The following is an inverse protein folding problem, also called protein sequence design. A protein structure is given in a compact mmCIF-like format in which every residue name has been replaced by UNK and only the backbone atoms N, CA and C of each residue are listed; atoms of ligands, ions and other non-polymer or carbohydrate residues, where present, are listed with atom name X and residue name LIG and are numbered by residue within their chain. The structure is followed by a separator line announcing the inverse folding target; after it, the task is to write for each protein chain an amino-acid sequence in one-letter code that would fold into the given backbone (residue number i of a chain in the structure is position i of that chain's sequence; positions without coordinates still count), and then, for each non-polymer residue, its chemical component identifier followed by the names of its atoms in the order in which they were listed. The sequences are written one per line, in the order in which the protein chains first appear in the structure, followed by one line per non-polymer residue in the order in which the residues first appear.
data_IF_142408597996
#
_entry.id   IF_142408597996
#
_cell.length_a   1.000
_cell.length_b   1.000
_cell.length_c   1.000
_cell.angle_alpha   90.00
_cell.angle_beta   90.00
_cell.angle_gamma   90.00
#
_symmetry.space_group_name_H-M   'P 1'
#
loop_
_entity.id
_entity.type
_entity.pdbx_description
1 polymer ?
#
# COMPACT_ATOMS: atom_id res chain seq x y z
N UNK A 1 -4.96 -12.78 10.80
CA UNK A 1 -4.04 -12.01 10.84
C UNK A 1 -2.57 -13.02 10.89
N UNK A 2 -1.41 -12.57 9.70
CA UNK A 2 -0.39 -13.45 10.05
C UNK A 2 0.79 -12.94 10.33
N UNK A 3 1.31 -13.26 11.82
CA UNK A 3 2.41 -13.17 12.40
C UNK A 3 3.61 -13.24 11.50
N UNK A 4 4.56 -12.57 10.89
CA UNK A 4 5.29 -12.93 10.30
C UNK A 4 6.76 -13.37 11.60
N UNK A 5 6.49 -14.50 11.06
CA UNK A 5 8.25 -15.53 11.68
C UNK A 5 9.28 -14.80 11.05
N UNK A 6 10.28 -14.46 11.51
CA UNK A 6 11.49 -13.67 10.86
C UNK A 6 12.45 -15.07 10.18
N UNK A 7 11.87 -14.96 8.78
CA UNK A 7 13.14 -14.99 7.89
C UNK A 7 13.34 -14.38 6.90
N UNK A 8 14.64 -13.96 6.50
CA UNK A 8 15.52 -13.40 6.06
C UNK A 8 15.30 -13.01 4.56
N UNK A 9 14.46 -12.15 4.15
CA UNK A 9 14.32 -12.19 2.41
C UNK A 9 14.96 -10.77 2.27
N UNK A 10 16.28 -10.67 1.62
CA UNK A 10 16.69 -9.79 0.98
C UNK A 10 16.24 -10.15 -0.06
N UNK A 11 14.89 -9.50 -0.56
CA UNK A 11 14.13 -9.34 -1.57
C UNK A 11 14.23 -7.64 -2.02
N UNK A 12 14.81 -7.78 -3.43
CA UNK A 12 14.71 -6.19 -3.77
C UNK A 12 13.61 -5.90 -4.75
N UNK A 13 12.07 -6.54 -3.90
CA UNK A 13 10.85 -6.52 -4.66
C UNK A 13 10.48 -5.81 -2.92
N UNK A 14 8.95 -5.31 -3.22
CA UNK A 14 8.58 -4.39 -1.89
C UNK A 14 7.81 -5.26 -1.50
N UNK A 15 7.95 -5.09 -0.02
CA UNK A 15 7.15 -6.40 0.68
C UNK A 15 5.66 -6.40 0.44
N UNK A 16 5.39 -8.00 -0.15
CA UNK A 16 3.65 -8.28 -0.52
C UNK A 16 2.57 -7.92 0.38
N UNK A 17 3.10 -7.84 1.88
CA UNK A 17 2.13 -7.25 3.11
C UNK A 17 1.45 -6.07 2.75
N UNK A 18 2.30 -5.13 2.09
CA UNK A 18 1.72 -3.84 2.45
C UNK A 18 1.25 -3.22 0.92
N UNK A 19 0.95 -4.23 -0.02
CA UNK A 19 1.37 -3.78 -1.74
C UNK A 19 -0.44 -3.88 -1.19
N UNK A 20 -1.58 -2.89 -1.78
CA UNK A 20 -2.15 -2.11 -2.22
C UNK A 20 -3.16 -2.38 -1.01
N UNK A 21 -2.24 -1.51 -0.05
CA UNK A 21 -2.72 -1.66 1.52
C UNK A 21 -2.88 0.18 1.72
N UNK A 22 -3.41 0.51 2.28
CA UNK A 22 -3.50 1.54 3.59
C UNK A 22 -3.14 1.52 4.97
N UNK A 23 -3.53 2.25 5.75
CA UNK A 23 -3.11 2.58 7.28
C UNK A 23 -1.56 2.43 7.73
N UNK A 24 -1.46 2.07 9.05
CA UNK A 24 -0.20 2.35 9.71
C UNK A 24 0.45 0.99 10.34
N UNK A 25 1.66 0.82 11.12
CA UNK A 25 2.20 -0.27 11.63
C UNK A 25 2.49 0.39 12.79
N UNK A 26 2.31 0.10 14.00
CA UNK A 26 3.08 0.28 15.10
C UNK A 26 4.28 -0.31 15.84
N UNK A 27 5.30 -0.28 16.51
CA UNK A 27 6.16 -0.51 17.00
C UNK A 27 5.55 -0.99 18.69
N UNK A 28 5.69 -2.41 19.19
CA UNK A 28 5.03 -1.97 20.28
C UNK A 28 5.96 -2.99 21.57
N UNK A 29 7.31 -3.36 21.10
CA UNK A 29 8.11 -3.86 21.66
C UNK A 29 9.12 -4.50 20.69
N UNK A 30 10.68 -4.09 21.00
CA UNK A 30 11.87 -4.51 20.42
C UNK A 30 12.30 -3.72 19.29
N UNK A 31 12.79 -4.07 18.40
CA UNK A 31 13.74 -2.82 17.50
C UNK A 31 13.67 -3.44 16.19
N UNK A 32 13.51 -2.64 14.79
CA UNK A 32 14.05 -2.63 13.82
C UNK A 32 14.82 -2.19 13.03
N UNK A 33 15.20 -2.61 11.68
CA UNK A 33 15.03 -1.70 10.96
C UNK A 33 14.69 -1.87 9.28
N UNK A 34 13.89 -0.51 8.93
CA UNK A 34 13.00 -0.93 7.97
C UNK A 34 13.68 0.03 6.45
N UNK A 35 13.25 -0.40 5.16
CA UNK A 35 13.84 0.52 4.11
C UNK A 35 12.09 0.91 3.68
N UNK A 36 12.21 2.09 3.48
CA UNK A 36 10.92 2.78 2.81
C UNK A 36 11.69 3.41 2.05
N UNK A 37 11.34 3.24 0.52
CA UNK A 37 11.79 3.94 -0.83
C UNK A 37 13.34 3.54 -0.82
N UNK A 38 13.80 4.56 -0.75
CA UNK A 38 15.60 4.41 -0.66
C UNK A 38 15.81 5.00 0.60
N UNK A 39 15.25 4.95 1.90
CA UNK A 39 15.99 5.62 3.03
C UNK A 39 15.80 4.34 3.51
N UNK A 40 17.26 4.48 5.11
CA UNK A 40 16.54 3.32 5.76
C UNK A 40 15.78 4.45 7.66
N UNK A 41 14.72 3.66 8.13
CA UNK A 41 14.57 3.90 9.48
C UNK A 41 14.87 2.77 10.10
N UNK A 42 15.09 3.25 11.40
CA UNK A 42 15.07 2.84 12.94
C UNK A 42 13.64 2.64 13.60
N UNK A 43 13.30 0.98 13.53
CA UNK A 43 12.27 2.01 14.61
C UNK A 43 11.93 0.88 15.99
N UNK A 44 11.58 1.51 17.26
CA UNK A 44 11.69 0.84 18.75
C UNK A 44 9.96 1.69 19.09
N UNK A 45 9.91 0.89 20.05
CA UNK A 45 8.53 0.76 20.74
C UNK A 45 8.16 2.34 20.51
N UNK A 46 6.79 2.74 20.24
CA UNK A 46 6.09 3.78 20.00
C UNK A 46 6.75 4.46 18.87
N UNK A 47 7.61 3.83 17.97
CA UNK A 47 7.40 4.02 16.76
C UNK A 47 6.46 3.53 15.30
N UNK A 48 6.00 4.39 14.36
CA UNK A 48 4.70 4.42 13.60
C UNK A 48 5.47 4.36 11.81
N UNK A 49 4.79 3.46 11.18
CA UNK A 49 5.60 3.86 10.02
C UNK A 49 4.23 4.04 9.12
N UNK A 50 3.74 5.10 8.28
CA UNK A 50 2.42 4.51 7.34
C UNK A 50 2.71 4.00 6.20
N UNK A 51 1.49 2.95 5.92
CA UNK A 51 1.64 2.50 4.88
C UNK A 51 0.66 3.22 3.65
N UNK A 52 0.84 3.60 2.70
CA UNK A 52 0.12 4.33 1.51
C UNK A 52 0.91 3.79 0.35
N UNK A 53 -0.19 4.21 -0.95
CA UNK A 53 0.60 3.66 -2.26
C UNK A 53 1.51 4.55 -2.74
N UNK A 54 2.34 5.51 -2.30
CA UNK A 54 3.80 6.57 -2.88
C UNK A 54 4.90 5.51 -2.11
N UNK A 55 4.77 4.93 -1.09
CA UNK A 55 5.53 4.25 0.34
C UNK A 55 5.33 2.71 -0.37
N UNK A 56 6.91 2.66 -0.70
CA UNK A 56 7.54 1.26 -0.93
C UNK A 56 8.49 0.35 0.10
N UNK A 57 7.83 -0.30 1.09
CA UNK A 57 8.31 -1.02 2.26
C UNK A 57 9.10 -2.33 1.64
N UNK A 58 10.49 -2.39 1.43
CA UNK A 58 11.07 -3.45 0.98
C UNK A 58 11.84 -4.52 1.97
N UNK A 59 12.09 -4.02 3.13
CA UNK A 59 13.08 -4.92 4.10
C UNK A 59 12.60 -4.50 5.89
N UNK A 60 12.14 -5.59 6.71
CA UNK A 60 11.95 -5.39 7.74
C UNK A 60 12.93 -6.17 8.92
N UNK A 61 14.60 -5.79 9.45
CA UNK A 61 15.03 -7.17 9.97
C UNK A 61 14.47 -6.39 11.46
N UNK A 62 14.08 -7.11 12.08
CA UNK A 62 13.43 -6.99 13.32
C UNK A 62 14.64 -7.93 14.51
N UNK A 63 14.47 -6.90 15.89
CA UNK A 63 14.88 -8.14 17.04
C UNK A 63 14.39 -9.16 17.44
N UNK A 64 14.74 -9.49 18.07
CA UNK A 64 14.15 -11.47 18.26
C UNK A 64 12.86 -10.46 19.38
N UNK A 65 12.79 -9.49 20.09
CA UNK A 65 11.58 -9.25 20.55
C UNK A 65 10.81 -8.27 20.22
N UNK A 66 11.01 -7.90 19.04
CA UNK A 66 10.19 -7.29 18.36
C UNK A 66 8.94 -7.75 18.18
N UNK A 67 7.71 -6.32 18.60
CA UNK A 67 6.33 -7.20 18.42
C UNK A 67 5.99 -5.37 17.55
N UNK A 68 5.14 -5.83 16.63
CA UNK A 68 4.25 -4.79 16.45
C UNK A 68 2.65 -4.51 15.92
N UNK A 69 2.10 -3.91 16.02
CA UNK A 69 0.70 -4.12 15.67
C UNK A 69 0.48 -3.20 14.39
N UNK A 70 -0.77 -3.80 13.50
CA UNK A 70 -0.68 -3.62 12.08
C UNK A 70 -2.38 -2.57 11.89
N UNK A 71 -2.39 -1.78 11.57
CA UNK A 71 -3.49 -0.59 11.26
C UNK A 71 -3.77 -1.01 10.30
N UNK A 72 -3.71 -1.81 9.31
CA UNK A 72 -3.91 -2.31 7.45
C UNK A 72 -4.86 -2.47 7.63
N UNK A 73 -5.45 -1.92 5.89
CA UNK A 73 -6.75 -2.50 5.39
C UNK A 73 -6.50 -2.61 3.93
N UNK A 74 -7.34 -2.97 2.95
CA UNK A 74 -7.43 -3.27 1.54
C UNK A 74 -7.48 -1.34 1.01
N UNK A 75 -6.84 -0.88 0.15
CA UNK A 75 -6.35 0.66 -0.02
C UNK A 75 -7.67 0.90 -0.62
N UNK A 76 -8.48 0.35 -1.19
CA UNK A 76 -9.92 0.70 -1.31
C UNK A 76 -11.19 1.45 -0.17
N UNK A 77 -10.67 1.36 1.00
CA UNK A 77 -11.43 1.65 2.21
C UNK A 77 -10.70 2.98 2.21
N UNK A 78 -9.70 3.44 2.08
CA UNK A 78 -9.08 4.53 2.26
C UNK A 78 -9.61 5.43 1.19
N UNK A 79 -9.70 4.75 -0.10
CA UNK A 79 -10.15 5.72 -1.75
C UNK A 79 -10.66 6.77 -1.07
N UNK A 80 -11.55 7.07 -0.38
CA UNK A 80 -13.04 8.34 -0.63
C UNK A 80 -11.76 9.23 0.30
N UNK A 81 -10.94 9.04 1.37
CA UNK A 81 -10.05 10.16 2.31
C UNK A 81 -8.97 10.44 1.49
N UNK A 82 -8.28 9.68 0.63
CA UNK A 82 -7.26 9.82 -0.04
C UNK A 82 -7.93 10.63 -1.14
N UNK A 83 -8.48 10.77 -1.58
CA UNK A 83 -9.31 11.33 -2.87
C UNK A 83 -9.49 13.10 -1.97
N UNK A 84 -10.01 13.24 -0.89
CA UNK A 84 -9.91 14.26 -0.51
C UNK A 84 -9.02 15.05 -0.15
N UNK A 85 -7.56 14.51 0.69
CA UNK A 85 -6.80 15.19 0.87
C UNK A 85 -5.65 15.11 -0.42
N UNK A 86 -5.52 14.89 -1.79
CA UNK A 86 -4.87 14.58 -2.94
C UNK A 86 -4.21 15.83 -3.17
N UNK A 87 -5.18 17.16 -2.94
CA UNK A 87 -4.70 18.45 -3.74
C UNK A 87 -4.36 19.34 -1.96
N UNK A 88 -3.94 18.77 -0.86
CA UNK A 88 -3.68 19.68 0.15
C UNK A 88 -2.21 19.25 0.90
N UNK A 89 -1.27 18.81 -0.11
CA UNK A 89 0.00 18.29 0.39
C UNK A 89 0.22 17.19 1.12
N UNK A 90 -0.98 17.19 2.20
CA UNK A 90 -0.52 15.81 3.07
C UNK A 90 0.24 15.09 2.35
N UNK A 91 -0.36 14.04 1.63
CA UNK A 91 0.39 13.44 1.00
C UNK A 91 2.04 13.27 0.41
N UNK A 92 2.34 14.26 0.07
CA UNK A 92 3.71 14.93 0.36
C UNK A 92 4.63 14.68 1.56
N UNK A 93 4.06 15.25 2.56
CA UNK A 93 4.47 15.63 4.22
C UNK A 93 4.31 13.82 4.76
N UNK A 94 4.08 12.90 4.44
CA UNK A 94 3.60 11.99 4.58
C UNK A 94 4.81 10.96 4.14
N UNK A 95 5.05 11.07 2.64
CA UNK A 95 6.12 10.12 1.58
C UNK A 95 7.42 10.69 2.59
N UNK A 96 7.61 12.59 2.57
CA UNK A 96 8.86 12.30 3.13
C UNK A 96 9.23 12.41 4.19
N UNK A 97 8.51 12.16 5.17
CA UNK A 97 8.92 11.43 6.56
C UNK A 97 7.92 10.46 7.23
N UNK A 98 7.77 9.18 6.61
CA UNK A 98 6.95 8.00 6.77
C UNK A 98 7.31 7.14 7.81
N UNK A 99 8.06 7.62 8.82
CA UNK A 99 8.26 6.64 9.77
C UNK A 99 8.34 8.24 10.78
N UNK A 100 7.83 7.98 12.15
CA UNK A 100 8.11 8.81 13.63
C UNK A 100 8.06 8.43 14.56
N UNK A 101 8.31 8.88 15.34
CA UNK A 101 7.91 8.21 17.27
C UNK A 101 6.66 9.18 17.45
N UNK A 102 5.44 8.36 18.00
CA UNK A 102 4.41 8.70 19.19
C UNK A 102 4.95 8.84 20.37
N UNK A 103 3.71 10.11 20.82
CA UNK A 103 3.71 10.18 21.90
C UNK A 103 3.31 9.24 22.86
N UNK A 104 3.39 9.29 24.19
CA UNK A 104 2.60 8.02 24.97
C UNK A 104 1.16 8.65 24.84
N UNK A 105 0.86 9.30 24.85
CA UNK A 105 -0.99 9.72 24.88
C UNK A 105 -1.26 8.92 23.28
N UNK A 106 -0.88 9.30 22.48
CA UNK A 106 -0.47 8.40 20.74
C UNK A 106 -0.78 7.41 20.83
N UNK A 107 0.45 6.84 21.43
CA UNK A 107 0.63 4.96 21.73
C UNK A 107 -0.49 4.44 22.49
N UNK A 108 -1.08 4.96 23.62
CA UNK A 108 -2.28 4.38 24.26
C UNK A 108 -3.40 4.33 23.60
N UNK A 109 -3.40 5.34 22.50
CA UNK A 109 -4.48 6.05 22.12
C UNK A 109 -5.20 4.76 21.09
N UNK A 110 -3.48 4.87 19.84
CA UNK A 110 -3.55 3.37 18.84
C UNK A 110 -3.93 2.00 19.19
N UNK A 111 -2.97 2.17 20.68
CA UNK A 111 -3.36 0.93 20.94
C UNK A 111 -4.60 0.04 21.61
N UNK A 112 -5.48 1.15 22.16
CA UNK A 112 -6.81 1.12 22.58
C UNK A 112 -7.58 1.24 21.09
N UNK A 113 -7.69 1.92 19.88
CA UNK A 113 -8.05 1.50 18.83
C UNK A 113 -7.72 -0.35 18.30
N UNK A 114 -6.58 -1.05 18.25
CA UNK A 114 -6.24 -2.16 18.06
C UNK A 114 -7.25 -3.21 18.58
N UNK A 115 -7.55 -2.74 19.82
CA UNK A 115 -8.25 -3.04 20.72
C UNK A 115 -10.00 -3.58 20.55
N UNK A 116 -10.25 -2.76 20.49
CA UNK A 116 -11.49 -2.27 19.66
C UNK A 116 -11.82 -2.70 17.99
N UNK A 117 -10.68 -3.02 17.57
CA UNK A 117 -10.95 -3.93 15.73
C UNK A 117 -11.10 -5.51 16.17
N UNK A 118 -9.87 -5.80 17.65
CA UNK A 118 -10.04 -7.21 17.98
C UNK A 118 -11.11 -7.68 19.02
N UNK A 119 -11.74 -6.77 19.42
CA UNK A 119 -13.14 -7.32 19.92
C UNK A 119 -14.17 -7.59 19.05
N UNK A 120 -14.03 -6.46 17.65
CA UNK A 120 -15.10 -6.67 16.69
C UNK A 120 -14.69 -7.94 15.49
N UNK A 121 -13.32 -8.39 15.08
CA UNK A 121 -12.97 -9.53 14.88
C UNK A 121 -13.39 -10.71 15.04
N UNK A 122 -13.43 -10.39 16.84
CA UNK A 122 -14.32 -11.54 17.80
C UNK A 122 -15.45 -11.92 17.77
N UNK A 123 -16.26 -10.84 17.73
CA UNK A 123 -17.93 -11.05 17.04
C UNK A 123 -18.03 -11.50 16.16
N UNK A 124 -17.18 -11.07 14.97
CA UNK A 124 -17.06 -11.54 13.57
C UNK A 124 -16.96 -13.19 13.56
N UNK A 125 -16.11 -13.51 14.30
CA UNK A 125 -15.88 -15.06 14.38
C UNK A 125 -16.82 -15.75 14.89
N UNK A 126 -17.47 -15.12 15.67
CA UNK A 126 -18.53 -16.04 16.71
C UNK A 126 -20.17 -16.13 16.12
N UNK A 127 -20.44 -14.57 15.36
CA UNK A 127 -21.55 -14.56 13.98
C UNK A 127 -21.77 -15.18 13.25
N UNK A 128 -23.03 -15.83 13.04
CA UNK A 128 -23.57 -17.01 12.28
C UNK A 128 -24.75 -15.91 11.13
N UNK A 129 -24.74 -14.57 11.63
CA UNK A 129 -25.45 -13.26 10.90
C UNK A 129 -24.43 -12.79 9.82
N UNK A 130 -24.99 -13.18 8.55
CA UNK A 130 -23.74 -12.22 7.29
C UNK A 130 -23.75 -10.65 7.47
N UNK A 131 -25.45 -10.41 7.94
CA UNK A 131 -25.73 -8.98 8.20
C UNK A 131 -25.10 -8.51 9.12
N UNK A 132 -24.35 -8.83 10.19
CA UNK A 132 -24.09 -8.95 11.50
C UNK A 132 -22.36 -8.37 11.34
N UNK A 133 -22.02 -9.61 10.50
CA UNK A 133 -20.39 -9.99 9.50
C UNK A 133 -20.47 -8.40 9.34
N UNK A 134 -21.12 -8.13 8.15
CA UNK A 134 -20.93 -6.85 7.46
C UNK A 134 -20.83 -5.77 7.75
N UNK A 135 -21.93 -5.31 8.99
CA UNK A 135 -21.68 -4.08 9.46
C UNK A 135 -20.38 -4.44 10.49
N UNK A 136 -20.23 -5.41 11.45
CA UNK A 136 -18.72 -5.49 11.98
C UNK A 136 -17.30 -4.91 10.98
N UNK A 137 -17.64 -5.17 9.81
CA UNK A 137 -16.40 -5.15 9.18
C UNK A 137 -16.56 -3.67 8.43
N UNK A 138 -17.63 -3.22 8.36
CA UNK A 138 -17.77 -1.67 8.11
C UNK A 138 -16.51 -0.95 9.08
N UNK A 139 -17.63 -1.49 10.40
CA UNK A 139 -16.77 -0.72 11.86
C UNK A 139 -15.69 -0.73 11.89
N UNK A 140 -14.94 -2.22 11.58
CA UNK A 140 -13.41 -1.84 11.57
C UNK A 140 -12.91 -1.16 10.80
N UNK A 141 -13.14 -1.30 9.28
CA UNK A 141 -12.83 0.38 8.42
C UNK A 141 -13.11 1.01 8.59
N UNK A 142 -13.89 2.01 9.28
CA UNK A 142 -14.15 3.06 9.88
C UNK A 142 -13.12 3.13 11.29
N UNK A 143 -12.89 2.31 12.22
CA UNK A 143 -11.75 2.52 12.81
C UNK A 143 -10.40 2.57 12.35
N UNK A 144 -10.10 1.86 11.15
CA UNK A 144 -8.94 2.07 10.88
C UNK A 144 -8.62 3.28 10.19
N UNK A 145 -9.43 3.86 9.19
CA UNK A 145 -9.72 4.70 8.82
C UNK A 145 -9.28 6.27 9.58
N UNK A 146 -10.24 6.62 10.42
CA UNK A 146 -10.16 7.42 11.73
C UNK A 146 -9.17 7.37 12.29
N UNK A 147 -8.31 6.46 12.87
CA UNK A 147 -7.47 6.30 13.43
C UNK A 147 -5.76 6.96 12.96
N UNK A 148 -5.63 6.43 11.49
CA UNK A 148 -4.86 6.92 10.14
C UNK A 148 -4.84 8.26 10.48
N UNK A 149 -6.55 9.21 10.63
CA UNK A 149 -6.30 10.13 10.03
C UNK A 149 -5.86 11.11 11.59
N UNK A 150 -5.91 10.09 13.06
CA UNK A 150 -5.63 11.35 13.71
C UNK A 150 -4.43 10.84 13.83
N UNK A 151 -3.64 9.75 13.68
CA UNK A 151 -2.26 10.10 14.02
C UNK A 151 -1.03 10.84 12.97
N UNK A 152 -1.79 10.71 11.75
CA UNK A 152 -1.27 11.85 10.84
C UNK A 152 -1.16 12.91 10.81
N UNK A 153 -2.66 13.36 11.22
CA UNK A 153 -2.78 14.54 11.79
C UNK A 153 -1.97 15.53 12.83
N UNK A 154 -1.97 15.19 13.54
CA UNK A 154 -0.35 15.63 15.04
C UNK A 154 0.90 15.70 14.18
N UNK A 155 1.12 14.92 12.86
CA UNK A 155 2.77 14.73 12.40
C UNK A 155 2.60 15.37 11.18
N UNK A 156 1.43 15.81 11.01
CA UNK A 156 1.56 16.73 9.64
C UNK A 156 1.49 18.82 10.05
N UNK A 157 1.49 18.68 10.98
CA UNK A 157 1.52 20.23 11.56
C UNK A 157 2.71 20.55 11.76
N UNK A 158 3.93 19.43 11.76
CA UNK A 158 5.23 19.58 11.81
C UNK A 158 6.43 20.08 10.69
N UNK A 159 5.31 20.08 9.44
CA UNK A 159 6.03 20.18 8.07
C UNK A 159 5.61 21.74 7.29
N UNK A 160 7.02 22.11 6.95
CA UNK A 160 6.57 23.23 5.84
C UNK A 160 7.19 22.90 4.45
N UNK A 161 6.16 23.16 3.57
CA UNK A 161 6.46 21.99 2.04
C UNK A 161 5.87 22.92 1.15
N UNK A 162 6.97 23.39 0.60
CA UNK A 162 7.00 24.64 -0.78
C UNK A 162 5.48 24.22 -2.10
N UNK A 163 5.29 25.13 -2.34
CA UNK A 163 4.14 25.10 -2.84
C UNK A 163 4.37 24.90 -4.33
N UNK A 164 5.48 24.34 -5.07
CA UNK A 164 5.27 24.11 -6.40
C UNK A 164 5.63 22.55 -5.57
N UNK A 165 6.59 22.01 -5.08
CA UNK A 165 6.47 20.39 -4.55
C UNK A 165 5.37 20.13 -4.44
N UNK A 166 4.26 20.65 -4.13
CA UNK A 166 2.96 19.88 -3.70
C UNK A 166 2.34 19.86 -5.42
N UNK A 167 2.23 20.44 -5.78
CA UNK A 167 1.27 20.80 -7.25
C UNK A 167 1.95 19.54 -7.77
N UNK A 168 3.50 19.30 -8.45
CA UNK A 168 3.98 17.98 -9.02
C UNK A 168 3.58 16.55 -7.68
N UNK A 169 3.77 16.67 -6.31
CA UNK A 169 3.22 15.23 -5.66
C UNK A 169 1.90 14.87 -5.74
N UNK A 170 0.70 16.10 -5.97
CA UNK A 170 -0.49 15.82 -6.15
C UNK A 170 -0.85 15.18 -7.67
N UNK A 171 -0.56 15.63 -8.66
CA UNK A 171 0.06 14.82 -9.81
C UNK A 171 0.11 13.29 -9.75
N UNK A 172 1.13 12.95 -9.04
CA UNK A 172 2.10 12.03 -8.75
C UNK A 172 0.98 11.25 -8.00
N UNK A 173 0.47 11.71 -7.15
CA UNK A 173 -0.63 10.94 -5.89
C UNK A 173 -1.67 10.48 -6.57
N UNK A 174 -2.52 11.44 -7.27
CA UNK A 174 -3.68 10.79 -8.19
C UNK A 174 -3.42 10.31 -9.17
N UNK A 175 -2.28 10.05 -9.88
CA UNK A 175 -2.02 8.62 -10.77
C UNK A 175 -1.45 7.59 -9.84
N UNK A 176 -0.90 7.52 -8.87
CA UNK A 176 -1.13 6.33 -8.00
C UNK A 176 -2.59 5.92 -7.92
N UNK A 177 -2.88 6.70 -7.11
CA UNK A 177 -4.20 6.01 -6.79
C UNK A 177 -5.26 5.91 -8.12
N UNK A 178 -5.35 6.54 -9.01
CA UNK A 178 -5.86 6.00 -10.40
C UNK A 178 -5.54 4.46 -10.79
N UNK A 179 -4.12 4.78 -10.31
CA UNK A 179 -3.66 3.34 -11.27
C UNK A 179 -4.05 1.77 -10.18
N UNK A 180 -4.40 2.13 -9.15
CA UNK A 180 -4.84 0.95 -8.22
C UNK A 180 -6.10 0.94 -8.35
N UNK A 181 -7.35 1.97 -8.96
CA UNK A 181 -8.28 1.72 -9.44
C UNK A 181 -8.76 1.37 -10.63
N UNK A 182 -7.72 1.40 -11.48
CA UNK A 182 -7.58 0.69 -13.00
C UNK A 182 -6.68 -0.25 -13.43
N UNK A 183 -5.57 -0.27 -12.93
CA UNK A 183 -4.77 -1.39 -12.94
C UNK A 183 -5.05 -3.04 -13.98
N UNK A 184 -6.21 -3.15 -13.75
CA UNK A 184 -7.20 -4.61 -14.69
C UNK A 184 -7.50 -3.91 -15.66
N UNK A 185 -7.37 -2.69 -16.41
CA UNK A 185 -8.36 -2.06 -17.71
C UNK A 185 -7.26 -1.16 -18.54
N UNK A 186 -6.28 -0.33 -17.62
CA UNK A 186 -5.52 0.92 -18.38
C UNK A 186 -4.60 0.93 -18.25
N UNK A 187 -3.69 0.26 -19.13
CA UNK A 187 -1.94 0.72 -18.97
C UNK A 187 -1.10 1.38 -19.87
N UNK A 188 -2.03 2.57 -20.60
CA UNK A 188 -1.25 3.28 -21.80
C UNK A 188 -1.28 4.18 -20.85
N UNK A 189 0.01 5.15 -20.84
CA UNK A 189 0.46 6.61 -19.91
C UNK A 189 -0.24 7.37 -20.29
N UNK A 190 -0.70 7.71 -21.78
CA UNK A 190 -1.13 8.64 -22.35
C UNK A 190 -2.94 9.04 -21.30
N UNK A 191 -3.86 7.40 -21.40
CA UNK A 191 -4.55 7.80 -20.59
C UNK A 191 -4.66 8.49 -19.02
N UNK A 192 -3.39 8.30 -18.25
CA UNK A 192 -3.75 8.83 -17.01
C UNK A 192 -2.88 10.23 -17.27
N UNK A 193 -2.36 10.83 -18.15
CA UNK A 193 -1.74 11.62 -18.75
C UNK A 193 -3.28 12.64 -19.09
N UNK A 194 -4.28 12.16 -20.06
CA UNK A 194 -5.25 12.85 -19.96
C UNK A 194 -5.82 13.57 -19.00
N UNK A 195 -6.17 12.24 -17.52
CA UNK A 195 -6.70 12.65 -16.72
C UNK A 195 -5.93 13.58 -15.49
N UNK A 196 -4.90 13.78 -15.90
CA UNK A 196 -4.18 15.09 -15.05
C UNK A 196 -4.25 16.21 -16.04
N UNK A 197 -4.88 16.09 -17.31
CA UNK A 197 -4.81 17.22 -18.58
C UNK A 197 -3.88 17.92 -18.65
N UNK A 198 -2.79 17.39 -19.18
CA UNK A 198 -1.11 17.26 -19.24
C UNK A 198 -0.60 16.35 -20.39
N UNK A 199 0.40 16.26 -21.32
CA UNK A 199 1.11 15.97 -22.25
C UNK A 199 1.83 14.80 -21.69
N UNK A 200 1.88 13.68 -22.62
CA UNK A 200 1.96 12.05 -22.20
C UNK A 200 4.06 12.36 -21.73
N UNK A 201 4.71 13.48 -22.33
CA UNK A 201 5.85 14.28 -21.91
C UNK A 201 6.28 14.39 -20.87
N UNK A 202 5.05 15.52 -20.73
CA UNK A 202 4.87 15.96 -18.91
C UNK A 202 5.12 15.82 -17.99
N UNK A 203 3.32 14.64 -17.74
CA UNK A 203 3.57 13.99 -17.15
C UNK A 203 4.08 12.89 -16.84
N UNK A 204 4.96 12.32 -17.33
CA UNK A 204 6.22 11.74 -17.71
C UNK A 204 7.10 11.94 -16.99
N UNK A 205 7.51 13.47 -17.08
CA UNK A 205 8.75 13.91 -16.17
C UNK A 205 8.30 14.26 -15.01
N UNK A 206 7.25 14.62 -14.36
CA UNK A 206 6.84 15.09 -13.26
C UNK A 206 6.66 13.71 -12.07
N UNK A 207 6.27 12.83 -13.07
CA UNK A 207 6.04 11.21 -12.43
C UNK A 207 7.53 10.80 -11.94
N UNK A 208 8.43 11.09 -12.81
CA UNK A 208 9.89 10.59 -12.86
C UNK A 208 10.43 11.23 -11.80
N UNK A 209 10.32 12.61 -11.52
CA UNK A 209 10.86 13.88 -10.74
C UNK A 209 10.61 13.27 -9.62
N UNK A 210 9.17 12.78 -8.99
CA UNK A 210 8.50 13.18 -8.10
C UNK A 210 8.53 11.10 -7.40
N UNK A 211 8.31 10.55 -7.99
CA UNK A 211 8.40 9.01 -7.62
C UNK A 211 9.94 8.82 -7.63
N UNK A 212 10.58 8.95 -8.54
CA UNK A 212 12.12 7.92 -8.79
C UNK A 212 11.73 7.12 -9.98
N UNK A 213 10.57 6.42 -10.86
CA UNK A 213 9.78 6.18 -11.52
C UNK A 213 9.51 6.09 -12.62
N UNK A 214 9.32 5.82 -13.72
CA UNK A 214 8.50 6.28 -15.01
C UNK A 214 7.05 6.18 -14.49
N UNK A 215 6.43 6.24 -15.31
CA UNK A 215 4.61 6.19 -15.19
C UNK A 215 4.42 4.44 -16.24
N UNK A 216 5.38 3.95 -16.74
CA UNK A 216 5.35 2.82 -17.29
C UNK A 216 5.80 1.21 -16.26
N UNK A 217 6.71 1.87 -15.38
CA UNK A 217 7.74 1.48 -14.49
C UNK A 217 6.46 0.59 -13.27
N UNK A 218 5.74 2.07 -13.27
CA UNK A 218 4.48 1.84 -12.06
C UNK A 218 3.60 1.04 -12.35
N UNK A 219 3.05 1.66 -13.86
CA UNK A 219 2.04 0.30 -14.64
C UNK A 219 2.24 -1.12 -14.52
N UNK A 220 3.70 -1.18 -15.17
CA UNK A 220 3.76 -2.99 -15.05
C UNK A 220 4.40 -3.24 -13.94
N UNK A 221 4.87 -2.28 -12.62
CA UNK A 221 4.72 -3.37 -11.52
C UNK A 221 3.70 -3.37 -10.97
N UNK A 222 2.76 -2.72 -10.66
CA UNK A 222 1.10 -2.91 -10.21
C UNK A 222 0.84 -3.85 -10.79
N UNK A 223 0.29 -3.94 -12.26
CA UNK A 223 -0.23 -4.88 -12.94
C UNK A 223 0.31 -6.49 -12.35
N UNK A 224 1.90 -5.94 -12.44
CA UNK A 224 2.38 -7.60 -12.29
C UNK A 224 1.92 -8.00 -10.75
N UNK A 225 2.39 -7.61 -10.16
CA UNK A 225 1.95 -7.84 -8.45
C UNK A 225 0.57 -8.42 -8.20
N UNK A 226 -0.44 -7.58 -8.84
CA UNK A 226 -1.81 -8.06 -9.12
C UNK A 226 -2.10 -9.51 -9.68
N UNK A 227 -1.04 -9.33 -10.59
CA UNK A 227 -1.30 -11.16 -11.68
C UNK A 227 -0.45 -12.32 -10.02
N UNK A 228 0.43 -11.99 -9.74
CA UNK A 228 1.16 -12.56 -9.03
C UNK A 228 0.18 -13.03 -7.79
N UNK A 229 -0.79 -12.14 -7.04
CA UNK A 229 -1.63 -12.38 -6.06
C UNK A 229 -2.79 -13.01 -6.58
N UNK A 230 -3.10 -13.15 -7.46
CA UNK A 230 -4.32 -13.63 -8.47
C UNK A 230 -3.52 -15.37 -8.69
N UNK A 231 -2.21 -15.52 -8.57
CA UNK A 231 -1.96 -16.38 -9.04
C UNK A 231 -1.07 -17.43 -7.82
N UNK A 232 -0.93 -16.53 -6.67
CA UNK A 232 -0.93 -16.82 -5.21
C UNK A 232 -2.20 -18.00 -4.94
N UNK A 233 -3.30 -16.69 -4.69
CA UNK A 233 -4.24 -16.63 -3.57
C UNK A 233 -5.58 -17.19 -4.63
N UNK A 234 -5.61 -18.09 -5.64
CA UNK A 234 -6.86 -18.09 -6.59
C UNK A 234 -6.65 -19.53 -7.06
N UNK A 235 -7.43 -20.28 -7.32
CA UNK A 235 -7.62 -21.49 -8.58
C UNK A 235 -7.62 -21.14 -9.59
N UNK A 236 -8.08 -19.69 -10.19
CA UNK A 236 -7.90 -19.06 -11.14
C UNK A 236 -7.56 -19.84 -12.77
N UNK A 237 -7.88 -20.17 -13.36
CA UNK A 237 -6.50 -20.50 -14.28
C UNK A 237 -5.84 -19.21 -15.39
N UNK A 238 -5.03 -19.75 -16.12
CA UNK A 238 -3.95 -18.28 -16.48
C UNK A 238 -4.58 -17.64 -17.39
N UNK A 239 -5.65 -18.20 -17.95
CA UNK A 239 -6.70 -17.76 -19.01
C UNK A 239 -7.62 -16.39 -18.14
N UNK A 240 -8.04 -17.31 -17.17
CA UNK A 240 -9.21 -16.32 -16.64
C UNK A 240 -8.66 -15.21 -15.78
N UNK A 241 -7.59 -15.29 -15.13
CA UNK A 241 -6.45 -14.22 -14.39
C UNK A 241 -5.92 -13.21 -15.88
N UNK A 242 -6.06 -13.77 -16.61
CA UNK A 242 -5.70 -12.92 -18.01
C UNK A 242 -7.26 -12.53 -18.69
N UNK A 243 -8.29 -12.57 -18.84
CA UNK A 243 -8.77 -12.00 -18.83
C UNK A 243 -9.64 -10.71 -18.02
N UNK A 244 -9.36 -11.22 -16.28
CA UNK A 244 -9.48 -10.27 -15.40
C UNK A 244 -8.53 -8.89 -15.49
N UNK A 245 -7.39 -9.22 -15.73
CA UNK A 245 -6.42 -8.16 -15.77
C UNK A 245 -6.56 -7.70 -17.49
N UNK A 246 -7.78 -7.42 -18.05
CA UNK A 246 -8.17 -7.20 -19.68
C UNK A 246 -6.84 -7.80 -20.68
N UNK A 247 -6.67 -8.73 -20.50
CA UNK A 247 -5.13 -8.59 -21.36
C UNK A 247 -6.00 -9.29 -23.02
N UNK A 248 -5.78 -8.82 -24.02
CA UNK A 248 -6.76 -9.57 -25.26
C UNK A 248 -6.51 -10.89 -25.48
N UNK A 249 -5.89 -11.62 -25.37
CA UNK A 249 -5.08 -12.87 -25.16
C UNK A 249 -4.91 -13.02 -24.06
N UNK A 250 -4.30 -14.96 -23.69
CA UNK A 250 -3.44 -15.60 -22.61
C UNK A 250 -2.00 -15.26 -23.03
N UNK A 251 -1.76 -15.50 -24.17
CA UNK A 251 -0.65 -15.43 -24.93
C UNK A 251 0.14 -14.15 -24.62
N UNK A 252 -0.58 -12.98 -24.76
CA UNK A 252 0.21 -11.82 -23.80
C UNK A 252 0.16 -11.39 -23.17
N UNK A 253 -0.69 -12.00 -22.18
CA UNK A 253 -0.43 -12.04 -20.49
C UNK A 253 0.54 -12.71 -20.21
N UNK A 254 1.44 -14.06 -20.59
CA UNK A 254 2.10 -14.95 -20.39
C UNK A 254 3.67 -14.21 -20.88
N UNK A 255 3.53 -13.38 -21.93
CA UNK A 255 4.79 -12.66 -22.32
C UNK A 255 4.80 -11.30 -21.50
N UNK A 256 4.06 -10.66 -21.12
CA UNK A 256 3.92 -9.47 -20.28
C UNK A 256 4.73 -9.82 -18.77
N UNK A 257 3.63 -11.13 -17.91
CA UNK A 257 3.78 -11.58 -16.88
C UNK A 257 5.18 -12.16 -16.87
N UNK A 258 5.83 -13.05 -17.94
CA UNK A 258 7.39 -13.36 -18.20
C UNK A 258 8.69 -11.83 -18.13
N UNK A 259 7.99 -10.91 -18.85
CA UNK A 259 8.95 -10.02 -19.04
C UNK A 259 9.34 -9.29 -17.67
N UNK A 260 8.42 -8.78 -16.80
CA UNK A 260 8.32 -8.49 -15.82
C UNK A 260 8.52 -9.27 -14.09
N UNK A 261 8.26 -10.30 -14.27
CA UNK A 261 8.31 -10.67 -13.25
C UNK A 261 9.52 -12.39 -13.45
N UNK A 262 10.15 -12.04 -14.85
CA UNK A 262 11.50 -13.02 -14.58
C UNK A 262 11.17 -14.39 -14.87
N UNK A 263 9.67 -15.29 -14.91
CA UNK A 263 9.40 -16.51 -14.83
C UNK A 263 7.98 -16.51 -15.77
N UNK A 264 7.67 -17.30 -15.83
CA UNK A 264 6.19 -17.16 -16.64
C UNK A 264 5.07 -17.87 -15.72
N UNK A 265 3.82 -17.18 -15.96
CA UNK A 265 2.77 -17.28 -14.57
C UNK A 265 3.02 -18.70 -13.94
N UNK A 266 3.23 -19.82 -15.04
CA UNK A 266 2.48 -21.37 -14.59
C UNK A 266 4.10 -21.20 -13.50
N UNK A 267 5.30 -21.32 -13.82
CA UNK A 267 6.15 -21.44 -12.83
C UNK A 267 5.98 -20.75 -11.58
N UNK A 268 5.87 -19.53 -11.76
CA UNK A 268 5.48 -18.85 -10.40
C UNK A 268 4.53 -19.27 -9.80
N UNK A 269 3.66 -19.76 -10.10
CA UNK A 269 2.01 -20.71 -9.17
C UNK A 269 2.89 -21.64 -8.76
N UNK A 270 3.32 -22.59 -9.44
CA UNK A 270 3.92 -23.59 -9.04
C UNK A 270 4.87 -23.67 -7.60
N UNK A 271 5.87 -22.15 -7.90
CA UNK A 271 7.22 -21.90 -6.65
C UNK A 271 6.24 -21.27 -5.29
N UNK A 272 5.12 -20.68 -5.42
CA UNK A 272 4.44 -20.07 -4.94
C UNK A 272 3.39 -20.75 -4.03
N UNK A 273 2.98 -22.44 -3.90
CA UNK A 273 2.26 -22.81 -3.59
C UNK A 273 3.06 -24.09 -2.99
#
# INVERSE_FOLDING_TARGET
MNTITGENIKSCEPLHEYWNKGGFVLCTAGEAEIRINDNIYHLAKGSVFIVTPLIQIYEINPSADFERISLVNDLKVFYPVFKLIADTGIPLKVSQSPCWQLSDEEFIFAKSQYGRIEDKLSKIAASTSTEEQVILTHLINLICVETMLEVVSNHISKFDTPFESIRNSNVAYRFILSLHENYHTERAVSWYASQANLSTGHFSAIIRETTGKSPSDWISSVTTTYAKLLLEQTDKSIKEIANELNFPEQFTFRKYFKKYAGMSPTDYRNESR
#
